data_IF_554828993367
#
_entry.id   IF_554828993367
#
_cell.length_a   1.000
_cell.length_b   1.000
_cell.length_c   1.000
_cell.angle_alpha   90.00
_cell.angle_beta   90.00
_cell.angle_gamma   90.00
#
_symmetry.space_group_name_H-M   'P 1'
#
loop_
_entity.id
_entity.type
_entity.pdbx_description
1 polymer ?
#
# COMPACT_ATOMS: atom_id res chain seq x y z
N UNK A 1 3.93 28.06 45.34
CA UNK A 1 4.27 27.01 44.31
C UNK A 1 5.80 26.52 44.22
N UNK A 2 6.11 25.20 45.02
CA UNK A 2 7.24 24.25 45.42
C UNK A 2 7.95 23.52 44.48
N UNK A 3 9.41 24.18 44.45
CA UNK A 3 10.24 23.66 43.24
C UNK A 3 9.90 22.35 42.66
N UNK A 4 9.53 21.34 43.23
CA UNK A 4 9.11 20.26 43.16
C UNK A 4 8.36 20.40 42.42
N UNK A 5 7.34 20.97 42.61
CA UNK A 5 5.96 20.82 41.84
C UNK A 5 6.02 21.33 40.29
N UNK A 6 7.05 21.89 40.11
CA UNK A 6 7.54 22.80 39.22
C UNK A 6 8.42 21.73 37.97
N UNK A 7 8.93 21.14 38.79
CA UNK A 7 10.00 19.81 37.91
C UNK A 7 9.02 18.95 37.65
N UNK A 8 8.14 18.74 38.45
CA UNK A 8 7.47 17.21 38.03
C UNK A 8 6.35 17.61 36.86
N UNK A 9 5.72 19.35 36.46
CA UNK A 9 5.09 19.37 36.01
C UNK A 9 6.25 19.46 34.47
N UNK A 10 7.12 20.07 33.98
CA UNK A 10 8.05 20.32 33.39
C UNK A 10 8.46 18.71 32.60
N UNK A 11 9.19 17.87 33.97
CA UNK A 11 9.40 16.54 32.98
C UNK A 11 7.65 15.56 32.33
N UNK A 12 6.77 16.04 33.59
CA UNK A 12 5.03 15.31 32.23
C UNK A 12 5.06 15.62 31.13
N UNK A 13 5.47 17.37 30.70
CA UNK A 13 5.13 18.21 29.62
C UNK A 13 6.19 17.19 28.82
N UNK A 14 7.60 17.72 29.28
CA UNK A 14 8.99 16.50 28.01
C UNK A 14 8.23 15.30 27.65
N UNK A 15 7.88 14.51 28.60
CA UNK A 15 7.43 13.02 28.89
C UNK A 15 6.48 12.84 27.37
N UNK A 16 5.41 14.07 27.79
CA UNK A 16 4.19 14.27 26.55
C UNK A 16 4.53 14.23 25.22
N UNK A 17 5.84 15.36 25.38
CA UNK A 17 6.12 15.94 23.42
C UNK A 17 7.16 14.58 23.28
N UNK A 18 7.39 13.53 23.93
CA UNK A 18 8.23 12.22 23.34
C UNK A 18 7.37 11.08 22.74
N UNK A 19 5.83 11.31 23.03
CA UNK A 19 4.50 10.38 22.54
C UNK A 19 4.29 10.61 21.10
N UNK A 20 4.94 11.68 20.44
CA UNK A 20 4.37 11.85 19.10
C UNK A 20 4.72 11.36 18.17
N UNK A 21 5.09 9.71 18.26
CA UNK A 21 5.28 8.76 16.97
C UNK A 21 4.92 9.21 15.95
N UNK A 22 5.50 10.08 15.48
CA UNK A 22 4.91 10.59 13.70
C UNK A 22 4.65 9.02 13.02
N UNK A 23 3.64 8.89 12.52
CA UNK A 23 3.37 7.91 11.34
C UNK A 23 3.69 8.37 9.93
N UNK A 24 4.87 8.49 10.04
CA UNK A 24 5.84 8.46 8.46
C UNK A 24 5.58 7.23 7.75
N UNK A 25 5.52 7.61 6.48
CA UNK A 25 5.48 6.56 5.58
C UNK A 25 6.59 5.98 5.35
N UNK A 26 6.94 4.79 5.13
CA UNK A 26 8.09 3.67 5.26
C UNK A 26 9.10 3.67 3.83
N UNK A 27 9.13 4.91 3.37
CA UNK A 27 9.54 5.48 2.07
C UNK A 27 10.95 6.57 2.53
N UNK A 28 12.17 6.44 1.31
CA UNK A 28 13.49 7.30 1.72
C UNK A 28 12.31 8.40 1.27
N UNK A 29 12.79 10.01 2.18
CA UNK A 29 12.26 11.79 2.02
C UNK A 29 12.48 11.74 0.76
N UNK A 30 13.64 11.28 0.19
CA UNK A 30 14.23 11.47 -1.25
C UNK A 30 13.69 11.26 -2.46
N UNK A 31 12.81 10.25 -2.25
CA UNK A 31 11.55 9.70 -3.13
C UNK A 31 10.32 10.10 -2.89
N UNK A 32 9.47 10.35 -1.44
CA UNK A 32 8.24 11.03 -1.47
C UNK A 32 8.53 12.61 -1.90
N UNK A 33 9.75 13.01 -1.84
CA UNK A 33 9.89 15.03 -2.39
C UNK A 33 9.58 14.91 -3.67
N UNK A 34 9.88 13.59 -4.60
CA UNK A 34 9.88 13.57 -6.18
C UNK A 34 8.68 13.31 -6.29
N UNK A 35 7.30 12.59 -5.59
CA UNK A 35 6.29 12.49 -5.91
C UNK A 35 4.95 13.89 -6.25
N UNK A 36 4.31 14.02 -6.99
CA UNK A 36 3.42 14.66 -7.46
C UNK A 36 2.46 14.71 -7.05
N UNK A 37 1.72 14.98 -5.67
CA UNK A 37 0.34 14.99 -4.88
C UNK A 37 -0.73 15.36 -5.53
N UNK A 38 -0.82 16.41 -6.30
CA UNK A 38 -1.88 17.28 -7.38
C UNK A 38 -2.45 15.84 -8.41
N UNK A 39 -1.19 14.69 -8.96
CA UNK A 39 -1.90 13.87 -9.53
C UNK A 39 -3.11 12.79 -8.47
N UNK A 40 -4.11 12.56 -9.48
CA UNK A 40 -5.08 11.57 -8.45
C UNK A 40 -4.52 10.37 -9.62
N UNK A 41 -5.18 9.32 -9.05
CA UNK A 41 -4.79 7.82 -9.60
C UNK A 41 -6.41 8.11 -10.97
N UNK A 42 -7.52 8.47 -10.35
CA UNK A 42 -8.97 8.67 -11.30
C UNK A 42 -7.85 9.51 -12.62
N UNK A 43 -7.00 10.62 -12.58
CA UNK A 43 -6.41 11.27 -13.42
C UNK A 43 -5.71 10.51 -14.72
N UNK A 44 -5.01 9.71 -13.53
CA UNK A 44 -4.00 8.90 -14.38
C UNK A 44 -4.42 7.52 -15.38
N UNK A 45 -5.37 7.22 -14.60
CA UNK A 45 -6.22 5.98 -15.23
C UNK A 45 -6.97 6.71 -16.75
N UNK A 46 -7.48 7.72 -16.62
CA UNK A 46 -8.35 8.04 -17.83
C UNK A 46 -7.33 8.09 -19.36
N UNK A 47 -5.87 8.85 -18.72
CA UNK A 47 -4.80 8.54 -19.64
C UNK A 47 -2.92 9.07 -19.15
N UNK A 48 -3.25 7.48 -19.32
CA UNK A 48 -1.74 7.37 -18.54
C UNK A 48 -0.74 7.86 -19.13
N UNK A 49 -0.28 8.15 -20.47
CA UNK A 49 0.36 8.07 -21.47
C UNK A 49 0.62 9.95 -21.29
N UNK A 50 0.11 10.68 -20.41
CA UNK A 50 -0.10 11.80 -20.96
C UNK A 50 1.44 12.39 -19.26
N UNK A 51 1.11 11.38 -18.44
CA UNK A 51 2.13 11.51 -17.29
C UNK A 51 3.13 11.09 -17.01
N UNK A 52 3.77 10.19 -18.33
CA UNK A 52 5.26 9.80 -18.43
C UNK A 52 5.99 10.56 -17.80
N UNK A 53 7.10 9.76 -17.13
CA UNK A 53 7.48 10.46 -16.18
C UNK A 53 7.34 11.17 -14.66
N UNK A 54 6.01 11.35 -14.68
CA UNK A 54 5.47 11.65 -13.44
C UNK A 54 5.96 10.40 -12.33
N UNK A 55 6.11 11.57 -11.18
CA UNK A 55 6.77 10.17 -10.11
C UNK A 55 4.95 10.20 -9.24
N UNK A 56 5.01 9.17 -8.66
CA UNK A 56 4.11 8.85 -7.86
C UNK A 56 3.91 8.04 -6.50
N UNK A 57 3.33 8.21 -5.94
CA UNK A 57 3.29 7.18 -4.71
C UNK A 57 1.51 6.83 -4.40
N UNK A 58 1.67 4.99 -5.29
CA UNK A 58 0.04 4.77 -4.93
C UNK A 58 0.06 3.18 -4.45
N UNK A 59 -0.81 2.84 -3.96
CA UNK A 59 -0.67 1.47 -2.80
C UNK A 59 -2.12 0.74 -3.13
N UNK A 60 -1.92 -0.79 -2.73
CA UNK A 60 -3.47 -1.28 -3.21
C UNK A 60 -3.35 -2.98 -2.52
N UNK A 61 -4.06 -3.70 -3.32
CA UNK A 61 -3.80 -5.11 -2.68
C UNK A 61 -3.09 -5.46 -3.72
N UNK A 62 -2.76 -6.31 -4.13
CA UNK A 62 -2.13 -7.41 -4.92
C UNK A 62 -2.82 -8.59 -5.34
N UNK A 63 -3.10 -8.66 -6.85
CA UNK A 63 -4.37 -9.56 -7.59
C UNK A 63 -3.60 -10.15 -8.28
N UNK A 64 -2.08 -10.18 -8.83
CA UNK A 64 -1.00 -11.66 -9.17
C UNK A 64 -0.28 -10.62 -9.13
N UNK A 65 1.41 -11.59 -9.14
CA UNK A 65 2.76 -10.91 -9.21
C UNK A 65 3.09 -12.37 -10.04
N UNK A 66 4.06 -11.25 -11.39
CA UNK A 66 4.52 -12.84 -12.21
C UNK A 66 6.13 -12.67 -12.56
N UNK A 67 6.69 -13.33 -12.39
CA UNK A 67 7.75 -13.17 -12.96
C UNK A 67 7.83 -13.04 -14.07
N UNK A 68 9.15 -12.13 -15.03
CA UNK A 68 8.73 -12.24 -16.28
C UNK A 68 10.84 -12.47 -16.69
N UNK A 69 11.37 -12.36 -17.66
CA UNK A 69 13.02 -11.85 -17.73
C UNK A 69 13.49 -10.66 -17.32
N UNK A 70 12.88 -9.43 -17.16
CA UNK A 70 13.21 -8.25 -17.37
C UNK A 70 12.50 -8.05 -15.42
N UNK A 71 12.34 -9.12 -14.49
CA UNK A 71 12.08 -8.78 -13.11
C UNK A 71 10.53 -9.54 -12.97
N UNK A 72 9.84 -8.41 -12.18
CA UNK A 72 8.89 -8.84 -11.65
C UNK A 72 7.41 -7.63 -12.00
N UNK A 73 6.57 -8.11 -12.69
CA UNK A 73 5.11 -7.41 -12.79
C UNK A 73 4.23 -7.56 -12.08
N UNK A 74 3.82 -6.73 -10.78
CA UNK A 74 2.64 -6.94 -9.86
C UNK A 74 1.23 -6.12 -10.79
N UNK A 75 0.00 -6.70 -10.76
CA UNK A 75 -1.55 -6.13 -10.80
C UNK A 75 -1.82 -5.77 -9.30
N UNK A 76 -2.14 -4.13 -9.40
CA UNK A 76 -2.89 -4.07 -8.04
C UNK A 76 -3.88 -3.57 -8.49
N UNK A 77 -4.89 -3.86 -7.29
CA UNK A 77 -5.83 -3.05 -6.82
C UNK A 77 -5.55 -1.96 -5.76
N UNK A 78 -6.02 -0.87 -6.91
CA UNK A 78 -5.99 0.75 -6.07
C UNK A 78 -6.87 0.83 -4.87
N UNK A 79 -5.97 1.37 -4.24
CA UNK A 79 -6.56 1.72 -2.57
C UNK A 79 -6.35 2.83 -2.19
N UNK A 80 -6.97 3.60 -1.44
CA UNK A 80 -6.58 4.87 -1.08
C UNK A 80 -5.89 4.75 0.38
N UNK A 81 -4.86 5.57 0.30
CA UNK A 81 -3.56 4.88 1.16
C UNK A 81 -3.68 6.40 2.65
N UNK A 82 -3.39 6.11 3.74
CA UNK A 82 -3.76 6.27 4.94
C UNK A 82 -1.79 7.51 4.74
N UNK A 83 -2.05 8.33 6.32
CA UNK A 83 -0.90 9.25 6.15
C UNK A 83 0.34 8.30 6.53
N UNK A 84 0.45 7.01 6.84
CA UNK A 84 1.19 6.56 6.89
C UNK A 84 1.87 5.83 5.40
N UNK A 85 0.75 5.82 4.08
CA UNK A 85 1.08 5.51 2.76
C UNK A 85 0.76 4.26 2.98
N UNK A 86 -0.27 3.36 3.83
CA UNK A 86 -1.03 2.22 3.88
C UNK A 86 -1.86 2.45 2.99
N UNK A 87 -2.43 1.16 2.45
CA UNK A 87 -3.79 1.34 1.89
C UNK A 87 -5.02 0.91 2.87
N UNK A 88 -5.79 1.72 2.64
CA UNK A 88 -6.75 1.37 3.47
C UNK A 88 -7.84 0.43 3.14
N UNK A 89 -8.50 -0.50 4.42
CA UNK A 89 -8.86 -1.82 4.39
C UNK A 89 -10.16 -1.09 4.21
N UNK A 90 -10.77 -0.85 2.86
CA UNK A 90 -12.04 -0.43 2.33
C UNK A 90 -12.48 -0.80 0.88
N UNK A 91 -13.89 -1.46 0.45
CA UNK A 91 -13.87 -1.64 -0.76
C UNK A 91 -13.76 -0.56 -1.93
N UNK A 92 -13.20 0.79 -1.33
CA UNK A 92 -13.07 1.89 -2.63
C UNK A 92 -12.08 1.34 -3.29
N UNK A 93 -12.32 1.72 -4.60
CA UNK A 93 -10.94 1.34 -5.54
C UNK A 93 -11.24 2.48 -6.78
N UNK A 94 -10.35 3.21 -7.09
CA UNK A 94 -10.25 4.18 -8.51
C UNK A 94 -9.95 2.89 -10.01
N UNK A 95 -9.73 1.54 -9.59
CA UNK A 95 -9.23 0.45 -10.78
C UNK A 95 -8.53 -0.22 -10.34
N UNK A 96 -7.38 -0.74 -11.60
CA UNK A 96 -6.14 -1.24 -11.95
C UNK A 96 -4.64 -0.64 -12.31
N UNK A 97 -4.01 -1.03 -11.71
CA UNK A 97 -2.19 -0.81 -12.49
C UNK A 97 -1.48 -2.02 -12.47
N UNK A 98 -0.76 -1.66 -13.01
CA UNK A 98 0.95 -2.81 -13.12
C UNK A 98 2.08 -1.75 -12.86
N UNK A 99 2.61 -2.93 -11.62
CA UNK A 99 3.97 -2.13 -11.40
C UNK A 99 4.98 -3.04 -11.91
N UNK A 100 5.91 -2.37 -12.20
CA UNK A 100 7.13 -3.38 -12.75
C UNK A 100 8.20 -3.09 -11.92
N UNK A 101 9.14 -4.11 -11.68
CA UNK A 101 10.21 -3.88 -11.12
C UNK A 101 11.24 -4.66 -11.53
N UNK A 102 12.42 -4.43 -11.59
CA UNK A 102 13.74 -5.25 -12.28
C UNK A 102 14.25 -6.32 -11.14
N UNK A 103 13.56 -6.58 -10.07
CA UNK A 103 13.74 -7.14 -9.13
C UNK A 103 13.30 -8.30 -8.91
N UNK A 104 13.33 -9.27 -9.24
CA UNK A 104 12.76 -10.94 -8.87
C UNK A 104 11.85 -11.16 -7.66
N UNK A 105 10.91 -11.02 -7.32
CA UNK A 105 9.90 -11.08 -6.11
C UNK A 105 9.74 -12.25 -5.85
N UNK A 106 9.67 -12.65 -4.66
CA UNK A 106 9.36 -14.30 -4.21
C UNK A 106 7.99 -13.95 -4.33
N UNK A 107 7.20 -15.57 -5.36
CA UNK A 107 5.69 -15.11 -5.62
C UNK A 107 5.10 -15.36 -3.90
N UNK A 108 5.90 -16.25 -3.78
CA UNK A 108 5.02 -16.62 -1.68
C UNK A 108 4.99 -15.72 -1.10
N UNK A 109 6.08 -14.56 -0.92
CA UNK A 109 5.56 -13.19 -0.32
C UNK A 109 4.21 -12.56 -1.28
N UNK A 110 4.97 -12.02 -2.43
CA UNK A 110 3.95 -11.31 -3.53
C UNK A 110 2.98 -12.06 -3.87
N UNK A 111 2.03 -12.45 -3.06
CA UNK A 111 1.06 -13.73 -3.52
C UNK A 111 -0.45 -12.36 -3.39
N UNK A 112 -1.47 -12.72 -3.86
CA UNK A 112 -3.15 -11.99 -4.39
C UNK A 112 -3.23 -11.83 -2.28
N UNK A 113 -3.95 -10.32 -2.48
CA UNK A 113 -4.14 -10.16 -1.02
C UNK A 113 -3.38 -9.66 -0.28
N UNK A 114 -2.35 -9.63 -0.25
CA UNK A 114 -0.95 -8.57 0.06
C UNK A 114 -1.17 -7.45 -0.11
N UNK A 115 -0.98 -6.31 0.87
CA UNK A 115 -1.29 -4.87 0.59
C UNK A 115 0.40 -4.87 0.32
N UNK A 116 0.36 -3.20 -0.65
CA UNK A 116 1.24 -3.00 -1.04
C UNK A 116 1.82 -1.63 -1.57
N UNK A 117 2.60 -1.01 -1.14
CA UNK A 117 2.56 0.90 -1.62
C UNK A 117 3.94 0.43 -2.49
N UNK A 118 3.91 1.66 -3.47
CA UNK A 118 4.80 1.95 -4.35
C UNK A 118 5.03 3.34 -4.36
N UNK A 119 6.67 3.92 -4.63
CA UNK A 119 6.64 4.95 -5.08
C UNK A 119 7.14 4.76 -6.28
N UNK A 120 6.77 5.14 -7.47
CA UNK A 120 7.62 4.70 -8.97
C UNK A 120 7.61 5.98 -9.63
N UNK A 121 7.73 5.94 -11.09
CA UNK A 121 7.27 6.80 -12.13
C UNK A 121 6.49 6.26 -12.92
N UNK A 122 5.41 7.12 -14.06
CA UNK A 122 4.56 6.43 -14.49
C UNK A 122 5.77 6.21 -15.71
N UNK A 123 5.15 4.98 -16.82
CA UNK A 123 6.07 4.76 -17.68
C UNK A 123 4.98 4.57 -18.62
N UNK A 124 3.53 4.73 -18.79
CA UNK A 124 2.85 4.94 -19.65
C UNK A 124 1.64 3.90 -19.72
N UNK A 125 0.69 2.76 -20.23
CA UNK A 125 -0.29 1.94 -20.12
C UNK A 125 0.04 1.27 -20.75
N UNK A 126 -0.37 -0.38 -20.42
CA UNK A 126 -0.89 -1.41 -20.90
C UNK A 126 -2.22 -1.71 -21.36
N UNK A 127 -2.46 -1.71 -22.49
CA UNK A 127 -4.26 -2.07 -22.39
C UNK A 127 -4.21 -4.20 -23.03
N UNK A 128 -5.28 -4.57 -22.24
CA UNK A 128 -5.38 -6.07 -22.11
C UNK A 128 -6.71 -5.73 -21.42
N UNK A 129 -7.79 -7.18 -21.84
CA UNK A 129 -8.39 -7.69 -21.30
C UNK A 129 -8.90 -7.43 -19.74
N UNK A 130 -10.28 -7.45 -19.44
CA UNK A 130 -10.45 -7.45 -17.99
C UNK A 130 -12.19 -7.82 -17.92
N UNK A 131 -12.03 -9.28 -17.72
CA UNK A 131 -13.37 -10.13 -18.46
C UNK A 131 -13.58 -9.39 -19.59
N UNK A 132 -14.39 -9.20 -20.22
CA UNK A 132 -15.18 -8.30 -21.38
C UNK A 132 -14.56 -7.58 -22.25
N UNK A 133 -13.92 -6.14 -21.50
CA UNK A 133 -13.72 -4.97 -21.41
C UNK A 133 -12.43 -5.47 -21.78
N UNK A 134 -11.69 -4.05 -23.12
CA UNK A 134 -10.49 -3.71 -23.08
C UNK A 134 -10.47 -2.90 -21.67
N UNK A 135 -9.12 -2.55 -21.11
CA UNK A 135 -9.12 -2.34 -19.73
C UNK A 135 -7.34 -1.58 -19.88
N UNK A 136 -7.36 -0.09 -19.46
CA UNK A 136 -6.38 -0.07 -19.80
C UNK A 136 -5.63 0.91 -17.91
N UNK A 137 -4.47 0.16 -18.15
CA UNK A 137 -3.13 -0.53 -16.90
C UNK A 137 -2.60 0.55 -16.92
N UNK A 138 -2.87 1.83 -16.25
CA UNK A 138 -1.41 2.14 -15.94
C UNK A 138 -0.34 1.55 -15.61
N UNK A 139 1.25 2.07 -16.39
CA UNK A 139 2.25 1.42 -15.65
C UNK A 139 2.97 2.33 -15.05
N UNK A 140 3.61 1.74 -13.66
CA UNK A 140 4.27 2.53 -13.16
C UNK A 140 5.83 1.51 -12.55
N UNK A 141 6.78 1.92 -13.03
CA UNK A 141 8.30 1.59 -12.54
C UNK A 141 8.65 1.95 -11.49
N UNK A 142 8.57 0.83 -10.64
CA UNK A 142 8.76 0.65 -9.25
C UNK A 142 10.18 1.70 -8.90
N UNK A 143 10.60 2.20 -8.33
CA UNK A 143 11.43 2.79 -7.11
C UNK A 143 11.84 2.57 -6.17
N UNK A 144 10.58 1.86 -5.40
CA UNK A 144 10.55 1.27 -4.13
C UNK A 144 9.44 0.88 -4.04
N UNK A 145 9.35 -0.24 -3.14
CA UNK A 145 8.71 -1.14 -3.24
C UNK A 145 8.03 -1.15 -1.54
N UNK A 146 7.06 -1.20 -0.70
CA UNK A 146 6.86 -1.53 0.58
C UNK A 146 5.42 -2.85 0.95
N UNK A 147 5.86 -3.73 1.00
CA UNK A 147 5.09 -4.62 1.29
C UNK A 147 4.64 -4.94 3.06
N UNK A 148 2.87 -4.49 2.87
CA UNK A 148 3.07 -4.64 4.55
C UNK A 148 2.84 -6.16 5.29
N UNK A 149 2.77 -5.75 6.82
CA UNK A 149 2.52 -7.10 7.48
C UNK A 149 1.16 -6.80 7.28
N UNK A 150 0.63 -8.69 7.42
CA UNK A 150 -0.80 -8.97 7.36
C UNK A 150 -1.58 -8.24 8.56
N UNK A 151 -2.97 -7.36 8.31
CA UNK A 151 -3.23 -6.74 9.24
C UNK A 151 -3.90 -8.18 10.32
N UNK A 152 -3.27 -7.98 11.21
CA UNK A 152 -3.85 -9.12 12.92
C UNK A 152 -5.37 -8.90 12.88
N UNK A 153 -6.32 -8.32 11.78
CA UNK A 153 -7.50 -8.40 12.28
C UNK A 153 -8.02 -9.49 11.94
N UNK A 154 -8.04 -10.95 11.20
CA UNK A 154 -8.90 -12.09 10.69
C UNK A 154 -8.94 -12.82 11.48
N UNK A 155 -8.38 -13.50 11.98
CA UNK A 155 -8.23 -14.50 12.29
C UNK A 155 -10.06 -15.06 12.78
N UNK A 156 -10.37 -15.65 11.66
CA UNK A 156 -11.60 -16.20 12.06
C UNK A 156 -11.22 -18.05 12.23
N UNK A 157 -11.47 -17.83 13.28
CA UNK A 157 -11.38 -18.84 14.12
C UNK A 157 -12.72 -19.81 13.69
N UNK A 158 -12.65 -20.79 13.06
CA UNK A 158 -13.73 -21.70 13.12
C UNK A 158 -13.75 -22.72 13.82
N UNK A 159 -14.47 -22.23 15.11
CA UNK A 159 -14.79 -23.10 15.77
C UNK A 159 -15.89 -24.28 15.94
N UNK A 160 -15.04 -25.46 15.61
CA UNK A 160 -16.06 -27.05 15.77
C UNK A 160 -16.33 -27.05 17.31
N UNK A 161 -17.28 -27.14 17.06
CA UNK A 161 -18.41 -26.95 18.35
C UNK A 161 -18.48 -28.86 18.18
N UNK A 162 -17.96 -29.61 18.90
CA UNK A 162 -18.11 -30.89 18.64
C UNK A 162 -19.25 -31.49 19.72
N UNK A 163 -20.45 -31.60 19.63
CA UNK A 163 -21.71 -31.23 20.39
C UNK A 163 -21.96 -33.02 20.73
N UNK A 164 -21.09 -33.40 22.06
CA UNK A 164 -21.54 -34.84 22.03
C UNK A 164 -23.10 -34.51 23.24
N UNK A 165 -23.93 -35.20 22.61
CA UNK A 165 -25.95 -35.60 22.94
C UNK A 165 -25.14 -36.85 23.82
N UNK A 166 -24.97 -37.09 24.91
CA UNK A 166 -25.48 -38.37 25.44
C UNK A 166 -26.66 -38.36 26.18
N UNK A 167 -27.49 -39.37 25.86
CA UNK A 167 -29.15 -39.48 26.28
C UNK A 167 -28.83 -40.81 26.97
N UNK A 168 -29.59 -40.71 28.48
CA UNK A 168 -29.59 -41.55 29.08
C UNK A 168 -31.29 -41.72 29.36
#
# INVERSE_FOLDING_TARGET
MNACEKNRMVICAFLVLLLTGACAPPFPKQLLDRVDRNLSFRELQKNPDNYKGAWVMLGGMIVAAKNTKEGTVIELLQKPLDRSGRPLQTDATEGRLFVVTEEFLDAAVYHAGRELSVIGEVTGQKVQPLGEIEYRYPLVSAKSLHLWEPSSGSRVSFGIGIGVSSYH
#
